data_IF_669956206907
#
_entry.id   IF_669956206907
#
_cell.length_a   1.000
_cell.length_b   1.000
_cell.length_c   1.000
_cell.angle_alpha   90.00
_cell.angle_beta   90.00
_cell.angle_gamma   90.00
#
_symmetry.space_group_name_H-M   'P 1'
#
loop_
_entity.id
_entity.type
_entity.pdbx_description
1 polymer ?
#
# COMPACT_ATOMS: atom_id res chain seq x y z
N UNK A 1 -4.52 -2.31 -13.93
CA UNK A 1 -3.97 -3.52 -13.47
C UNK A 1 -4.67 -5.08 -13.62
N UNK A 2 -5.85 -5.17 -13.19
CA UNK A 2 -6.67 -6.45 -12.83
C UNK A 2 -7.26 -7.02 -13.86
N UNK A 3 -8.03 -6.06 -14.96
CA UNK A 3 -8.34 -6.65 -16.34
C UNK A 3 -7.24 -6.80 -17.54
N UNK A 4 -5.84 -6.70 -17.29
CA UNK A 4 -4.88 -7.16 -18.15
C UNK A 4 -4.87 -8.52 -17.39
N UNK A 5 -4.93 -8.98 -16.34
CA UNK A 5 -4.74 -10.50 -15.30
C UNK A 5 -5.97 -11.41 -15.98
N UNK A 6 -7.05 -10.39 -16.20
CA UNK A 6 -8.35 -11.24 -16.43
C UNK A 6 -7.97 -11.73 -17.78
N UNK A 7 -7.37 -10.77 -18.71
CA UNK A 7 -7.46 -10.95 -20.15
C UNK A 7 -5.83 -12.07 -20.08
N UNK A 8 -5.42 -12.31 -19.56
CA UNK A 8 -4.26 -13.77 -19.34
C UNK A 8 -5.18 -14.48 -18.33
N UNK A 9 -5.95 -14.72 -17.96
CA UNK A 9 -7.00 -15.99 -17.03
C UNK A 9 -7.67 -16.34 -18.69
N UNK A 10 -8.10 -15.41 -19.67
CA UNK A 10 -9.25 -16.07 -20.81
C UNK A 10 -8.17 -16.20 -21.77
N UNK A 11 -6.99 -16.28 -21.78
CA UNK A 11 -5.63 -16.65 -22.94
C UNK A 11 -5.31 -17.67 -22.40
N UNK A 12 -5.07 -18.21 -21.24
CA UNK A 12 -5.32 -19.73 -20.65
C UNK A 12 -6.21 -20.21 -20.45
N UNK A 13 -7.47 -20.01 -20.61
CA UNK A 13 -8.23 -20.72 -20.60
C UNK A 13 -9.14 -21.10 -18.68
N UNK A 14 -8.49 -20.34 -18.31
CA UNK A 14 -9.23 -20.18 -17.20
C UNK A 14 -10.45 -19.52 -16.41
N UNK A 15 -11.61 -20.46 -16.67
CA UNK A 15 -12.83 -19.30 -16.25
C UNK A 15 -13.06 -18.81 -15.45
N UNK A 16 -12.76 -19.68 -13.85
CA UNK A 16 -13.12 -19.71 -12.52
C UNK A 16 -11.84 -19.41 -11.77
N UNK A 17 -11.18 -18.55 -11.18
CA UNK A 17 -10.42 -18.80 -10.04
C UNK A 17 -10.83 -19.22 -8.74
N UNK A 18 -10.13 -20.26 -7.75
CA UNK A 18 -10.80 -20.93 -7.03
C UNK A 18 -9.79 -19.65 -5.62
N UNK A 19 -9.06 -18.64 -5.78
CA UNK A 19 -9.05 -17.62 -5.03
C UNK A 19 -8.18 -16.47 -5.61
N UNK A 20 -8.62 -15.41 -5.46
CA UNK A 20 -7.63 -14.19 -5.35
C UNK A 20 -7.20 -13.90 -4.33
N UNK A 21 -5.37 -13.99 -4.23
CA UNK A 21 -4.83 -14.06 -2.83
C UNK A 21 -3.85 -12.38 -3.13
N UNK A 22 -3.80 -11.39 -2.08
CA UNK A 22 -2.35 -10.54 -2.42
C UNK A 22 -2.96 -9.70 -1.44
N UNK A 23 -1.14 -9.11 -1.28
CA UNK A 23 -0.89 -8.43 0.41
C UNK A 23 -0.54 -6.82 -0.52
N UNK A 24 -0.43 -6.20 0.22
CA UNK A 24 -0.44 -4.61 -0.09
C UNK A 24 -1.08 -4.29 -1.38
N UNK A 25 -0.81 -3.45 -2.37
CA UNK A 25 -0.91 -3.25 -3.42
C UNK A 25 -1.76 -4.78 -4.29
N UNK A 26 -1.17 -5.79 -3.95
CA UNK A 26 -2.14 -7.19 -4.35
C UNK A 26 -3.43 -7.43 -3.70
N UNK A 27 -3.02 -7.17 -2.67
CA UNK A 27 -4.54 -6.92 -1.96
C UNK A 27 -5.85 -5.60 -2.23
N UNK A 28 -5.10 -4.71 -2.44
CA UNK A 28 -6.15 -3.90 -3.36
C UNK A 28 -6.74 -4.34 -4.64
N UNK A 29 -5.76 -4.75 -5.37
CA UNK A 29 -6.10 -6.06 -6.80
C UNK A 29 -6.92 -7.39 -6.21
N UNK A 30 -6.65 -7.76 -5.11
CA UNK A 30 -7.36 -9.02 -5.29
C UNK A 30 -8.66 -8.44 -4.55
N UNK A 31 -9.52 -7.68 -3.94
CA UNK A 31 -10.71 -6.81 -4.29
C UNK A 31 -11.01 -6.36 -5.29
N UNK A 32 -10.48 -5.58 -6.02
CA UNK A 32 -11.06 -5.16 -7.13
C UNK A 32 -11.01 -6.25 -8.00
N UNK A 33 -10.38 -8.07 -7.93
CA UNK A 33 -10.52 -8.29 -8.98
C UNK A 33 -12.20 -9.26 -8.57
N UNK A 34 -12.67 -9.43 -6.88
CA UNK A 34 -13.71 -10.17 -6.90
C UNK A 34 -14.95 -9.10 -7.49
N UNK A 35 -14.78 -7.56 -7.57
CA UNK A 35 -15.89 -6.51 -7.81
C UNK A 35 -15.92 -6.70 -9.81
N UNK A 36 -15.19 -6.66 -10.19
CA UNK A 36 -14.98 -6.46 -11.36
C UNK A 36 -15.41 -8.05 -12.19
N UNK A 37 -14.84 -9.00 -11.90
CA UNK A 37 -15.39 -10.10 -12.24
C UNK A 37 -15.73 -11.13 -11.26
N UNK A 38 -17.46 -10.66 -10.62
CA UNK A 38 -17.76 -11.38 -8.93
C UNK A 38 -18.26 -13.00 -9.23
N UNK A 39 -18.56 -13.57 -10.46
CA UNK A 39 -19.04 -14.87 -10.93
C UNK A 39 -17.30 -16.07 -11.25
N UNK A 40 -16.77 -14.83 -11.73
CA UNK A 40 -15.18 -15.05 -11.84
C UNK A 40 -14.11 -15.81 -10.60
N UNK A 41 -14.44 -15.19 -9.05
CA UNK A 41 -13.45 -15.27 -7.98
C UNK A 41 -14.42 -15.95 -6.74
N UNK A 42 -13.91 -16.94 -6.54
CA UNK A 42 -14.58 -17.63 -5.66
C UNK A 42 -14.27 -16.87 -4.22
N UNK A 43 -12.92 -17.93 -3.41
CA UNK A 43 -12.41 -16.82 -2.44
C UNK A 43 -11.42 -15.68 -2.27
N UNK A 44 -11.34 -14.64 -1.92
CA UNK A 44 -10.64 -13.38 -1.70
C UNK A 44 -9.58 -13.32 -0.31
N UNK A 45 -8.60 -13.31 -0.41
CA UNK A 45 -7.52 -12.62 0.79
C UNK A 45 -6.81 -11.93 0.17
N UNK A 46 -6.74 -10.15 1.36
CA UNK A 46 -6.60 -9.04 1.19
C UNK A 46 -5.65 -9.39 2.41
N UNK A 47 -4.28 -9.17 2.41
CA UNK A 47 -3.47 -9.00 3.38
C UNK A 47 -2.94 -7.37 3.43
N UNK A 48 -2.95 -7.01 4.76
CA UNK A 48 -1.85 -5.36 4.56
C UNK A 48 -2.54 -4.47 3.22
N UNK A 49 -3.77 -4.51 2.88
CA UNK A 49 -4.75 -3.93 2.01
C UNK A 49 -5.67 -3.02 2.01
N UNK A 50 -6.21 -2.13 1.21
CA UNK A 50 -7.53 -1.57 1.79
C UNK A 50 -8.33 -1.02 0.27
N UNK A 51 -9.66 -0.76 0.72
CA UNK A 51 -10.78 -0.14 -0.24
C UNK A 51 -10.14 0.86 -0.98
N UNK A 52 -9.53 1.70 -0.52
CA UNK A 52 -8.79 2.91 -0.90
C UNK A 52 -7.44 3.57 0.31
N UNK A 53 -6.65 4.19 -0.40
CA UNK A 53 -5.23 4.84 -0.02
C UNK A 53 -5.83 5.85 0.96
N UNK A 54 -5.26 5.46 2.04
CA UNK A 54 -5.01 7.18 3.53
C UNK A 54 -4.50 7.88 3.29
N UNK A 55 -4.78 9.61 3.58
CA UNK A 55 -3.68 10.42 3.57
C UNK A 55 -2.36 9.89 3.72
N UNK A 56 -2.09 9.25 5.16
CA UNK A 56 -0.88 9.07 5.95
C UNK A 56 0.42 8.43 4.14
N UNK A 57 -0.41 7.44 3.87
CA UNK A 57 0.00 6.50 3.05
C UNK A 57 0.27 7.11 1.39
N UNK A 58 -0.73 8.18 0.96
CA UNK A 58 -0.13 8.89 0.00
C UNK A 58 0.68 10.13 0.38
N UNK A 59 0.66 10.65 1.33
CA UNK A 59 1.71 11.30 1.62
C UNK A 59 3.37 10.89 2.10
N UNK A 60 3.26 9.76 2.30
CA UNK A 60 4.76 9.01 2.25
C UNK A 60 4.85 8.77 0.45
N UNK A 61 4.22 8.60 -0.53
CA UNK A 61 4.31 7.81 -1.20
C UNK A 61 4.34 9.30 -1.82
N UNK A 62 4.03 10.25 -1.82
CA UNK A 62 4.23 11.73 -2.63
C UNK A 62 6.03 11.99 -2.29
N UNK A 63 6.43 11.99 -0.80
CA UNK A 63 7.52 12.04 -0.54
C UNK A 63 8.87 10.96 -1.78
N UNK A 64 8.16 9.69 -1.26
CA UNK A 64 9.11 9.03 -2.29
C UNK A 64 9.22 9.25 -3.82
N UNK A 65 8.08 9.46 -4.19
CA UNK A 65 7.77 10.00 -5.92
C UNK A 65 8.59 11.08 -5.62
N UNK A 66 8.71 11.93 -5.02
CA UNK A 66 9.22 13.66 -4.92
C UNK A 66 10.58 13.92 -5.09
N UNK A 67 11.75 12.56 -4.00
CA UNK A 67 12.72 12.79 -3.97
C UNK A 67 13.02 12.30 -5.54
N UNK A 68 13.12 11.33 -5.64
CA UNK A 68 13.28 10.59 -6.87
C UNK A 68 13.18 10.89 -8.02
N UNK A 69 11.93 12.34 -8.46
CA UNK A 69 11.60 13.14 -9.99
C UNK A 69 13.18 14.20 -9.65
N UNK A 70 13.02 14.39 -8.18
CA UNK A 70 14.35 15.84 -8.03
C UNK A 70 15.68 15.28 -8.37
N UNK A 71 15.83 14.04 -8.29
CA UNK A 71 16.89 13.40 -9.22
C UNK A 71 17.29 14.08 -10.54
N UNK A 72 18.77 15.10 -10.81
CA UNK A 72 18.68 15.33 -12.02
C UNK A 72 19.02 14.26 -13.77
N UNK A 73 19.52 13.01 -12.93
CA UNK A 73 19.38 11.99 -13.69
C UNK A 73 18.15 11.33 -14.32
N UNK A 74 16.99 11.76 -13.48
CA UNK A 74 15.49 11.58 -13.91
C UNK A 74 15.08 12.04 -14.78
N UNK A 75 15.84 13.18 -15.55
CA UNK A 75 15.49 13.54 -17.05
C UNK A 75 14.02 13.73 -17.41
N UNK A 76 13.30 13.51 -16.59
CA UNK A 76 11.70 13.98 -16.72
C UNK A 76 11.27 12.26 -16.87
N UNK A 77 11.26 11.22 -16.93
CA UNK A 77 11.69 10.11 -17.39
C UNK A 77 11.96 9.63 -18.51
N UNK A 78 13.21 10.58 -19.37
CA UNK A 78 13.84 10.23 -20.48
C UNK A 78 15.26 9.82 -19.94
N UNK A 79 15.74 8.81 -19.26
CA UNK A 79 16.80 8.26 -18.62
C UNK A 79 17.74 7.31 -19.52
N UNK A 80 16.69 6.68 -20.26
CA UNK A 80 16.97 5.04 -20.91
C UNK A 80 18.67 4.90 -21.35
N UNK A 81 19.15 5.81 -22.03
CA UNK A 81 20.39 6.12 -22.99
C UNK A 81 20.88 7.25 -21.75
N UNK A 82 20.70 7.74 -20.74
CA UNK A 82 21.87 8.11 -19.95
C UNK A 82 21.79 7.09 -18.77
N UNK A 83 22.67 8.20 -17.45
CA UNK A 83 23.23 7.69 -16.52
C UNK A 83 21.34 7.63 -15.43
N UNK A 84 21.12 6.31 -15.14
CA UNK A 84 19.69 6.60 -14.18
C UNK A 84 19.69 7.52 -13.03
N UNK A 85 18.10 7.45 -12.59
CA UNK A 85 18.24 8.49 -11.45
C UNK A 85 18.36 7.59 -9.65
N UNK A 86 19.65 7.53 -9.58
CA UNK A 86 20.31 6.19 -9.03
C UNK A 86 20.27 7.23 -7.40
N UNK A 87 20.33 8.29 -7.51
CA UNK A 87 20.29 8.76 -5.34
C UNK A 87 18.79 8.77 -5.28
N UNK A 88 17.55 9.74 -6.12
CA UNK A 88 16.72 9.64 -6.15
C UNK A 88 16.12 8.24 -5.95
N UNK A 89 16.19 7.26 -6.32
CA UNK A 89 15.90 6.04 -6.22
C UNK A 89 16.23 5.60 -4.79
N UNK A 90 17.63 5.50 -4.64
CA UNK A 90 18.05 5.07 -3.33
C UNK A 90 17.28 6.15 -1.91
N UNK A 91 17.29 7.13 -2.32
CA UNK A 91 16.04 7.76 -1.17
C UNK A 91 14.88 7.78 -1.22
N UNK A 92 14.66 7.81 -2.20
CA UNK A 92 13.07 6.98 -2.57
C UNK A 92 12.49 5.63 -1.64
N UNK A 93 13.61 4.49 -2.01
CA UNK A 93 13.83 3.30 -1.12
C UNK A 93 14.29 3.19 0.58
N UNK A 94 14.89 4.41 0.43
CA UNK A 94 15.12 4.44 2.25
C UNK A 94 13.94 4.58 3.19
N UNK A 95 13.07 6.01 2.54
CA UNK A 95 11.86 6.31 2.92
C UNK A 95 10.68 4.58 3.04
N UNK A 96 10.70 4.08 1.74
CA UNK A 96 9.79 3.11 1.71
C UNK A 96 10.01 2.18 2.82
N UNK A 97 11.43 2.07 2.86
CA UNK A 97 11.93 0.84 3.78
C UNK A 97 11.32 0.74 5.34
N UNK A 98 11.79 2.67 5.81
CA UNK A 98 11.53 2.96 7.22
C UNK A 98 9.82 2.86 7.36
N UNK A 99 9.21 2.92 6.47
CA UNK A 99 8.02 2.79 6.36
C UNK A 99 7.03 1.64 6.40
N UNK A 100 7.83 0.28 5.78
CA UNK A 100 7.45 -0.78 5.75
C UNK A 100 7.78 -1.66 6.96
N UNK A 101 8.69 -0.96 8.01
CA UNK A 101 9.19 -1.80 9.20
C UNK A 101 8.27 -0.95 10.73
N UNK A 102 8.17 -1.59 11.41
CA UNK A 102 7.82 -1.22 12.72
C UNK A 102 8.91 -0.82 13.61
N UNK A 103 8.62 0.62 14.68
CA UNK A 103 9.43 0.74 15.70
C UNK A 103 10.23 0.13 16.35
N UNK A 104 9.14 -0.89 17.00
CA UNK A 104 9.77 -1.87 18.04
C UNK A 104 11.01 -3.05 16.93
N UNK A 105 10.79 -3.46 16.15
CA UNK A 105 11.76 -3.68 14.92
C UNK A 105 12.91 -3.08 15.08
N UNK A 106 13.00 -1.88 14.71
CA UNK A 106 13.99 -1.38 14.54
C UNK A 106 14.95 -0.99 15.92
N UNK A 107 14.15 -0.62 17.13
CA UNK A 107 14.87 -0.54 18.20
C UNK A 107 15.87 -2.16 18.45
N UNK A 108 15.18 -3.14 18.67
CA UNK A 108 15.70 -4.52 18.92
C UNK A 108 16.86 -4.93 18.01
N UNK A 109 16.88 -4.41 16.56
CA UNK A 109 17.51 -4.61 15.54
C UNK A 109 18.93 -4.03 15.74
N UNK A 110 18.57 -2.71 16.04
CA UNK A 110 19.81 -1.70 15.61
C UNK A 110 19.93 -0.94 17.05
N UNK A 111 19.22 -0.79 17.56
CA UNK A 111 19.52 0.32 19.24
C UNK A 111 19.76 1.31 18.50
N UNK A 112 20.95 1.98 19.37
CA UNK A 112 21.78 3.03 19.03
C UNK A 112 23.46 2.50 19.13
N UNK A 113 23.50 1.25 18.32
CA UNK A 113 24.36 1.06 17.99
C UNK A 113 25.35 1.56 16.32
N UNK A 114 26.47 2.06 16.61
CA UNK A 114 27.49 2.45 16.09
C UNK A 114 28.38 1.82 15.05
N UNK A 115 28.77 2.14 13.85
CA UNK A 115 29.87 0.96 13.19
C UNK A 115 31.04 1.45 13.94
N UNK A 116 31.63 -0.25 14.33
CA UNK A 116 33.08 -0.04 14.73
C UNK A 116 34.00 0.06 13.58
N UNK A 117 34.81 0.33 13.90
CA UNK A 117 36.01 0.32 12.74
C UNK A 117 37.41 -0.38 13.68
N UNK A 118 37.78 -1.40 13.21
CA UNK A 118 39.30 -1.97 13.20
C UNK A 118 40.43 -1.48 12.71
N UNK A 119 41.04 -0.75 13.73
CA UNK A 119 42.31 0.08 14.00
C UNK A 119 43.47 -0.92 13.55
N UNK A 120 44.40 -0.60 12.67
CA UNK A 120 45.97 -0.66 12.36
C UNK A 120 46.15 -1.88 13.27
N UNK A 121 45.86 -2.27 14.77
CA UNK A 121 46.17 -3.00 15.72
C UNK A 121 45.11 -4.15 15.88
N UNK A 122 44.51 -3.95 15.15
CA UNK A 122 43.22 -5.22 15.39
C UNK A 122 42.03 -4.98 16.51
N UNK A 123 42.37 -3.95 17.20
CA UNK A 123 41.33 -3.74 18.25
C UNK A 123 40.02 -2.36 17.16
N UNK A 124 39.14 -2.75 17.61
CA UNK A 124 37.72 -2.31 17.13
C UNK A 124 37.49 -1.20 18.19
N UNK A 125 37.79 0.22 17.31
CA UNK A 125 36.93 1.48 17.99
C UNK A 125 36.02 1.91 17.74
N UNK A 126 35.09 2.97 18.35
CA UNK A 126 34.50 4.04 17.68
C UNK A 126 34.72 4.65 16.46
N UNK A 127 34.46 4.94 15.51
CA UNK A 127 34.89 6.10 14.66
C UNK A 127 34.67 7.85 15.36
N UNK A 128 35.14 8.79 14.93
CA UNK A 128 34.44 10.10 14.94
C UNK A 128 33.46 10.34 14.18
N UNK A 129 32.19 10.96 15.06
CA UNK A 129 31.24 10.96 14.74
C UNK A 129 31.28 11.94 12.62
N UNK A 130 30.35 11.17 12.29
CA UNK A 130 30.48 12.19 10.18
C UNK A 130 29.06 12.83 10.29
N UNK A 131 28.49 13.16 8.81
CA UNK A 131 27.60 13.05 8.30
C UNK A 131 27.21 12.43 7.62
N UNK A 132 28.44 11.86 6.99
CA UNK A 132 27.56 10.01 6.03
C UNK A 132 27.03 9.19 7.30
N UNK A 133 26.67 7.78 6.90
CA UNK A 133 26.02 7.02 7.88
C UNK A 133 27.44 6.49 8.70
N UNK A 134 27.02 6.32 9.85
CA UNK A 134 27.68 6.18 11.02
C UNK A 134 26.95 5.52 12.01
N UNK A 135 25.63 5.21 12.82
CA UNK A 135 24.96 4.46 12.79
C UNK A 135 24.55 3.34 11.88
N UNK A 136 23.63 1.74 12.53
CA UNK A 136 23.91 0.55 12.27
C UNK A 136 22.75 0.60 10.98
N UNK A 137 21.81 1.37 11.42
CA UNK A 137 20.36 1.30 10.98
C UNK A 137 20.94 2.59 9.38
N UNK A 138 21.78 3.38 9.92
CA UNK A 138 21.93 4.26 8.70
C UNK A 138 22.80 3.16 7.44
N UNK A 139 23.26 2.57 7.95
CA UNK A 139 24.19 1.34 7.29
C UNK A 139 23.10 1.06 6.46
N UNK A 140 22.47 0.32 6.91
CA UNK A 140 21.49 -0.52 6.50
C UNK A 140 20.51 0.23 5.65
N UNK A 141 20.00 0.94 5.90
CA UNK A 141 19.02 2.02 4.99
C UNK A 141 19.52 2.18 3.31
N UNK A 142 21.19 2.64 3.50
CA UNK A 142 22.12 2.84 2.79
C UNK A 142 22.05 1.96 1.73
N UNK A 143 22.30 0.33 2.39
CA UNK A 143 22.93 -0.80 1.93
C UNK A 143 21.53 -1.42 1.09
N UNK A 144 20.22 -1.27 1.45
CA UNK A 144 18.89 -1.46 0.93
C UNK A 144 18.50 -0.54 -0.03
N UNK A 145 18.81 0.28 -0.33
CA UNK A 145 18.84 1.47 -0.94
C UNK A 145 19.45 1.29 -2.28
N UNK A 146 21.14 1.02 -2.21
CA UNK A 146 21.59 0.61 -3.30
C UNK A 146 21.24 -0.67 -3.84
N UNK A 147 20.90 -1.50 -3.41
CA UNK A 147 20.55 -2.90 -3.68
C UNK A 147 19.15 -3.00 -4.62
N UNK A 148 18.25 -1.81 -4.40
CA UNK A 148 16.81 -1.60 -5.01
C UNK A 148 16.66 -0.98 -5.97
N UNK A 149 17.80 0.06 -6.49
CA UNK A 149 18.46 0.24 -7.68
C UNK A 149 18.76 -0.65 -8.85
N UNK A 150 19.67 -1.49 -8.32
CA UNK A 150 19.93 -2.39 -9.24
C UNK A 150 18.49 -3.27 -9.94
N UNK A 151 17.52 -3.30 -9.14
CA UNK A 151 16.46 -4.32 -9.89
C UNK A 151 15.25 -4.01 -10.31
N UNK A 152 14.73 -2.20 -9.92
CA UNK A 152 13.41 -1.75 -10.14
C UNK A 152 13.91 -0.29 -10.97
N UNK A 153 12.65 -0.43 -12.06
CA UNK A 153 12.75 1.33 -12.93
C UNK A 153 12.32 2.39 -12.30
N UNK A 154 12.62 3.21 -12.57
CA UNK A 154 12.30 4.30 -11.75
C UNK A 154 11.21 5.00 -12.47
N UNK A 155 10.54 5.00 -13.73
CA UNK A 155 9.56 4.91 -13.91
C UNK A 155 8.31 4.08 -13.82
N UNK A 156 8.60 2.94 -13.67
CA UNK A 156 7.68 1.95 -13.37
C UNK A 156 7.58 2.31 -11.67
N UNK A 157 8.23 2.50 -11.21
CA UNK A 157 7.87 2.94 -9.71
C UNK A 157 6.86 4.23 -9.08
N UNK A 158 7.77 5.25 -10.20
CA UNK A 158 6.64 6.05 -9.84
C UNK A 158 4.74 5.67 -10.10
N UNK A 159 4.67 5.02 -11.42
CA UNK A 159 3.59 4.39 -12.40
C UNK A 159 2.46 3.63 -11.50
N UNK A 160 3.40 3.20 -10.44
CA UNK A 160 2.69 2.10 -9.67
C UNK A 160 2.51 2.03 -8.17
N UNK A 161 3.40 3.03 -7.72
CA UNK A 161 2.91 4.25 -6.63
C UNK A 161 2.08 5.31 -7.08
N UNK A 162 1.57 5.78 -7.97
CA UNK A 162 0.33 6.96 -8.38
C UNK A 162 -0.98 6.10 -8.50
N UNK A 163 -0.36 4.94 -9.15
CA UNK A 163 -1.55 3.98 -9.40
C UNK A 163 -2.35 3.32 -8.06
N UNK A 164 -0.97 3.12 -6.72
CA UNK A 164 -1.92 3.08 -5.52
C UNK A 164 -2.61 4.02 -4.43
N UNK A 165 -2.05 4.99 -4.88
CA UNK A 165 -2.49 6.67 -4.59
C UNK A 165 -4.09 6.84 -5.13
N UNK A 166 -3.86 6.61 -6.35
CA UNK A 166 -5.50 6.60 -6.91
C UNK A 166 -6.84 5.77 -7.22
N UNK A 167 -6.23 4.50 -6.24
CA UNK A 167 -6.69 3.40 -6.12
C UNK A 167 -8.12 4.01 -5.03
N UNK A 168 -9.42 4.14 -5.60
CA UNK A 168 -10.19 4.00 -4.48
C UNK A 168 -11.37 3.53 -4.84
N UNK A 169 -12.22 2.51 -4.17
CA UNK A 169 -13.02 1.60 -4.34
C UNK A 169 -14.82 2.65 -3.56
N UNK A 170 -14.47 3.73 -3.17
CA UNK A 170 -15.60 4.53 -2.90
C UNK A 170 -16.64 4.78 -3.72
N UNK A 171 -17.67 5.09 -3.33
CA UNK A 171 -18.88 5.76 -4.65
C UNK A 171 -17.59 6.70 -5.38
N UNK A 172 -17.56 7.89 -4.50
CA UNK A 172 -16.68 8.79 -4.93
C UNK A 172 -15.65 8.97 -6.20
N UNK A 173 -14.92 8.11 -5.66
CA UNK A 173 -13.71 7.26 -6.57
C UNK A 173 -14.07 6.88 -7.72
N UNK A 174 -15.09 5.96 -7.86
CA UNK A 174 -15.37 5.03 -8.84
C UNK A 174 -15.56 6.45 -9.83
N UNK A 175 -17.14 7.22 -9.39
CA UNK A 175 -17.39 8.30 -9.82
C UNK A 175 -16.02 9.37 -10.54
N UNK A 176 -15.49 9.71 -10.11
CA UNK A 176 -14.31 9.87 -10.41
C UNK A 176 -13.74 9.37 -11.85
N UNK A 177 -13.70 8.08 -11.52
CA UNK A 177 -12.30 7.56 -12.54
C UNK A 177 -13.53 6.97 -13.66
N UNK A 178 -15.19 7.18 -13.66
CA UNK A 178 -16.07 7.26 -14.93
C UNK A 178 -16.14 7.93 -15.63
N UNK A 179 -15.70 9.36 -15.06
CA UNK A 179 -15.89 10.75 -15.67
C UNK A 179 -14.64 11.40 -16.26
N UNK A 180 -13.24 10.73 -15.68
CA UNK A 180 -11.89 10.40 -16.33
C UNK A 180 -12.37 9.89 -17.57
N UNK A 181 -12.68 8.49 -17.77
CA UNK A 181 -12.60 7.51 -18.73
C UNK A 181 -13.55 8.30 -19.69
N UNK A 182 -14.48 8.64 -19.62
CA UNK A 182 -15.56 9.27 -20.20
C UNK A 182 -15.38 11.11 -21.13
N UNK A 183 -14.57 11.50 -20.90
CA UNK A 183 -13.67 12.81 -20.79
C UNK A 183 -14.67 13.72 -20.37
N UNK A 184 -15.37 13.62 -19.63
CA UNK A 184 -16.41 14.66 -18.49
C UNK A 184 -15.50 15.32 -17.60
N UNK A 185 -14.01 14.93 -17.37
CA UNK A 185 -13.01 15.71 -16.56
C UNK A 185 -12.69 16.97 -17.86
N UNK A 186 -13.47 18.29 -17.75
CA UNK A 186 -12.78 19.43 -18.73
C UNK A 186 -11.24 19.18 -18.39
N UNK A 187 -10.81 19.78 -19.54
CA UNK A 187 -9.62 20.45 -19.60
C UNK A 187 -9.40 21.72 -18.08
N UNK A 188 -8.42 21.45 -18.03
CA UNK A 188 -8.33 22.88 -16.79
C UNK A 188 -7.96 24.03 -17.63
N UNK A 189 -9.65 24.80 -17.87
CA UNK A 189 -9.63 25.70 -17.68
C UNK A 189 -8.78 26.41 -16.83
N UNK A 190 -7.98 27.66 -17.03
CA UNK A 190 -6.84 27.78 -16.17
C UNK A 190 -7.26 28.49 -14.90
N UNK A 191 -7.51 27.37 -13.91
CA UNK A 191 -8.37 27.49 -12.74
C UNK A 191 -6.56 27.68 -12.14
N UNK A 192 -6.79 29.26 -12.20
CA UNK A 192 -5.53 30.06 -10.76
C UNK A 192 -5.38 28.76 -9.91
N UNK A 193 -4.27 28.37 -9.70
CA UNK A 193 -3.77 27.09 -8.89
C UNK A 193 -3.67 28.21 -7.53
N UNK A 194 -4.78 28.29 -6.76
CA UNK A 194 -4.67 28.63 -5.00
C UNK A 194 -3.32 28.25 -4.86
N UNK A 195 -2.33 29.07 -4.96
CA UNK A 195 -1.05 29.09 -4.37
C UNK A 195 -0.91 29.16 -2.93
N UNK A 196 -1.81 28.94 -2.37
CA UNK A 196 -2.17 28.67 -1.06
C UNK A 196 -2.86 27.78 -0.83
N UNK A 197 -2.83 26.30 0.08
CA UNK A 197 -3.95 25.77 0.53
C UNK A 197 -5.06 26.46 1.24
N UNK A 198 -6.19 26.76 0.60
CA UNK A 198 -6.99 27.39 1.40
C UNK A 198 -7.25 28.20 2.94
N UNK A 199 -6.57 29.23 3.09
CA UNK A 199 -7.23 29.30 4.66
C UNK A 199 -8.74 29.30 4.80
N UNK A 200 -9.27 27.98 5.14
CA UNK A 200 -10.29 27.59 6.04
C UNK A 200 -10.73 26.53 5.99
N UNK A 201 -11.11 26.08 7.28
CA UNK A 201 -11.87 25.02 7.30
C UNK A 201 -11.57 23.06 7.72
N UNK A 202 -10.13 23.10 8.09
CA UNK A 202 -9.61 21.81 8.89
C UNK A 202 -10.09 22.72 10.28
N UNK A 203 -11.18 22.39 10.79
CA UNK A 203 -11.20 22.13 12.21
C UNK A 203 -10.24 21.59 13.26
N UNK A 204 -10.03 22.28 13.95
CA UNK A 204 -8.76 21.68 15.15
C UNK A 204 -9.43 20.13 15.66
N UNK A 205 -8.59 18.94 15.10
CA UNK A 205 -9.49 17.58 15.15
C UNK A 205 -8.59 17.21 16.48
N UNK A 206 -9.95 17.24 17.35
CA UNK A 206 -10.44 17.33 19.26
C UNK A 206 -10.38 15.67 19.60
N UNK A 207 -10.62 14.74 18.78
CA UNK A 207 -10.93 13.40 18.94
C UNK A 207 -10.10 12.20 17.82
N UNK A 208 -10.04 10.95 18.49
CA UNK A 208 -9.61 10.50 17.48
C UNK A 208 -10.46 9.48 16.59
N UNK A 209 -11.85 10.15 17.03
CA UNK A 209 -13.20 8.96 16.62
C UNK A 209 -13.18 10.20 15.11
N UNK A 210 -13.70 9.35 14.04
CA UNK A 210 -13.52 10.33 13.11
C UNK A 210 -14.80 10.19 12.54
N UNK A 211 -15.91 11.12 12.27
CA UNK A 211 -17.37 10.62 11.50
C UNK A 211 -17.16 10.87 9.76
N UNK A 212 -15.94 10.76 9.44
CA UNK A 212 -15.58 10.67 8.24
C UNK A 212 -15.37 9.00 7.73
N UNK A 213 -15.01 8.16 8.80
CA UNK A 213 -14.58 6.83 8.98
C UNK A 213 -16.02 6.30 9.09
N UNK A 214 -17.18 6.23 9.21
CA UNK A 214 -18.53 6.29 8.87
C UNK A 214 -19.02 6.34 7.64
N UNK A 215 -18.89 7.53 7.02
CA UNK A 215 -19.27 7.47 5.30
C UNK A 215 -17.90 6.88 4.44
N UNK A 216 -16.80 6.67 4.94
CA UNK A 216 -16.29 6.35 4.01
C UNK A 216 -16.74 4.18 3.70
N UNK A 217 -16.71 4.16 5.46
CA UNK A 217 -17.71 2.58 5.21
C UNK A 217 -19.10 2.45 4.44
N UNK A 218 -19.66 3.58 4.77
CA UNK A 218 -21.03 3.72 4.24
C UNK A 218 -20.74 3.82 2.29
N UNK A 219 -19.85 4.47 1.78
CA UNK A 219 -19.39 4.87 0.61
C UNK A 219 -19.16 3.47 -0.14
N UNK A 220 -17.75 2.42 0.51
CA UNK A 220 -17.69 1.49 0.00
C UNK A 220 -18.51 0.33 0.47
N UNK A 221 -19.53 -0.07 1.56
CA UNK A 221 -20.27 -0.93 1.57
C UNK A 221 -21.37 -0.72 0.61
N UNK A 222 -21.87 0.29 -0.23
CA UNK A 222 -22.32 0.70 -1.51
C UNK A 222 -21.62 0.10 -2.93
N UNK A 223 -20.51 0.59 -2.84
CA UNK A 223 -19.58 -0.21 -3.97
C UNK A 223 -19.67 -1.96 -3.92
N UNK A 224 -19.88 -2.20 -2.72
CA UNK A 224 -19.50 -3.66 -2.36
C UNK A 224 -21.06 -4.49 -2.34
N UNK A 225 -21.67 -3.49 -2.77
CA UNK A 225 -23.02 -4.47 -2.89
C UNK A 225 -23.13 -5.41 -4.32
N UNK A 226 -21.87 -5.27 -5.16
CA UNK A 226 -21.75 -6.12 -6.29
C UNK A 226 -21.40 -7.46 -5.91
N UNK A 227 -20.68 -7.61 -4.73
CA UNK A 227 -19.91 -8.91 -4.14
C UNK A 227 -21.40 -9.86 -4.47
N UNK A 228 -21.41 -10.96 -4.37
CA UNK A 228 -21.88 -12.22 -4.57
C UNK A 228 -22.41 -13.01 -2.63
N UNK A 229 -23.03 -13.75 -2.77
CA UNK A 229 -23.05 -14.87 -1.50
C UNK A 229 -21.82 -15.78 -2.00
N UNK A 230 -21.76 -16.04 -3.74
CA UNK A 230 -20.56 -17.46 -3.52
C UNK A 230 -19.38 -16.58 -3.13
N UNK A 231 -19.06 -15.47 -2.47
CA UNK A 231 -17.81 -15.10 -2.44
C UNK A 231 -18.00 -15.19 -0.67
N UNK A 232 -16.15 -15.71 -0.98
CA UNK A 232 -15.96 -15.66 0.60
C UNK A 232 -14.28 -14.59 1.09
N UNK A 233 -14.14 -13.78 2.23
CA UNK A 233 -13.47 -13.21 2.46
C UNK A 233 -12.58 -13.38 3.12
N UNK A 234 -11.47 -13.59 3.10
CA UNK A 234 -9.85 -13.43 4.27
C UNK A 234 -9.27 -11.83 4.33
N UNK A 235 -9.47 -10.89 5.05
CA UNK A 235 -8.99 -9.53 5.49
C UNK A 235 -8.57 -9.97 6.80
N UNK A 236 -6.96 -9.95 5.89
CA UNK A 236 -5.82 -9.61 7.12
C UNK A 236 -5.25 -8.17 7.59
N UNK A 237 -5.28 -7.54 8.62
CA UNK A 237 -3.92 -6.69 8.74
C UNK A 237 -3.24 -6.83 10.35
N UNK A 238 -2.23 -5.89 10.15
CA UNK A 238 -1.11 -5.97 11.25
C UNK A 238 -0.99 -5.18 12.04
N UNK A 239 -0.96 -5.12 13.66
CA UNK A 239 -1.37 -3.85 13.92
C UNK A 239 -0.29 -3.08 13.84
N UNK A 240 1.02 -3.32 13.59
CA UNK A 240 2.06 -2.05 13.60
C UNK A 240 2.34 -1.64 12.22
N UNK A 241 1.14 -2.14 11.38
CA UNK A 241 1.69 -1.20 10.17
C UNK A 241 1.30 0.34 9.93
N UNK A 242 1.90 1.22 9.69
CA UNK A 242 1.89 2.32 9.57
C UNK A 242 1.79 2.88 8.41
N UNK A 243 1.80 2.34 7.16
CA UNK A 243 2.05 2.75 5.59
C UNK A 243 0.95 1.91 5.44
N UNK A 244 -0.01 1.37 5.33
CA UNK A 244 -1.66 0.85 5.29
C UNK A 244 -1.93 0.02 6.65
N UNK A 245 -2.20 0.95 7.86
CA UNK A 245 -2.97 1.01 8.91
C UNK A 245 -3.99 0.18 9.37
N UNK A 246 -3.76 -0.39 10.38
CA UNK A 246 -4.74 -1.87 10.77
C UNK A 246 -6.23 -0.86 10.16
N UNK A 247 -6.91 0.25 10.41
CA UNK A 247 -8.02 0.78 10.44
C UNK A 247 -8.27 0.87 9.22
N UNK A 248 -7.18 1.07 7.82
CA UNK A 248 -8.13 0.57 6.67
C UNK A 248 -8.49 -1.16 6.18
N UNK A 249 -8.11 -1.93 6.82
CA UNK A 249 -8.51 -3.24 6.98
C UNK A 249 -9.69 -3.79 7.31
N UNK A 250 -9.85 -3.22 8.78
CA UNK A 250 -10.84 -2.64 9.04
C UNK A 250 -12.40 -2.29 8.99
N UNK A 251 -12.01 -1.18 8.09
CA UNK A 251 -13.35 -0.40 7.31
C UNK A 251 -13.13 -1.12 6.21
N UNK A 252 -12.40 -1.70 5.56
CA UNK A 252 -12.75 -2.96 4.25
C UNK A 252 -13.52 -3.99 4.89
N UNK A 253 -13.21 -4.60 5.97
CA UNK A 253 -13.83 -5.95 6.43
C UNK A 253 -14.99 -5.10 7.09
N UNK A 254 -15.42 -4.44 7.49
CA UNK A 254 -17.04 -3.84 8.15
C UNK A 254 -17.68 -3.32 6.48
N UNK A 255 -16.58 -2.63 5.83
CA UNK A 255 -18.04 -2.22 4.39
C UNK A 255 -18.26 -3.68 3.73
N UNK A 256 -17.27 -4.61 3.51
CA UNK A 256 -17.95 -6.11 3.10
C UNK A 256 -19.57 -6.40 3.81
N UNK A 257 -19.09 -6.61 5.46
CA UNK A 257 -20.10 -6.63 6.11
C UNK A 257 -21.52 -5.95 5.81
N UNK A 258 -21.08 -4.32 5.67
CA UNK A 258 -22.32 -3.50 5.67
C UNK A 258 -23.55 -3.81 4.29
N UNK A 259 -22.26 -4.16 3.29
CA UNK A 259 -22.51 -3.95 1.88
C UNK A 259 -24.03 -4.89 1.95
N UNK A 260 -24.50 -5.94 2.34
CA UNK A 260 -25.45 -6.76 2.69
C UNK A 260 -26.54 -6.70 3.72
N UNK A 261 -26.45 -5.53 4.11
CA UNK A 261 -27.01 -5.66 5.59
C UNK A 261 -28.69 -5.26 5.51
N UNK A 262 -28.82 -5.60 4.45
CA UNK A 262 -30.21 -5.65 4.05
C UNK A 262 -31.09 -6.81 3.12
N UNK A 263 -29.95 -7.59 3.16
CA UNK A 263 -30.53 -9.26 2.48
C UNK A 263 -30.04 -10.02 3.82
N UNK A 264 -30.81 -11.44 3.55
CA UNK A 264 -30.68 -12.46 3.99
C UNK A 264 -29.40 -12.76 4.36
N UNK A 265 -29.17 -13.35 5.56
CA UNK A 265 -27.24 -13.90 5.74
C UNK A 265 -26.96 -14.46 4.80
N UNK A 266 -27.60 -15.44 4.13
CA UNK A 266 -26.94 -16.59 3.18
C UNK A 266 -27.12 -16.08 1.82
N UNK A 267 -27.48 -14.74 1.48
CA UNK A 267 -27.28 -13.46 0.55
C UNK A 267 -26.14 -12.61 0.32
N UNK A 268 -25.54 -12.79 2.15
CA UNK A 268 -24.53 -11.61 2.18
C UNK A 268 -22.58 -12.83 1.60
N UNK A 269 -22.38 -11.82 0.93
CA UNK A 269 -20.22 -12.53 1.26
C UNK A 269 -19.95 -12.88 2.47
N UNK A 270 -19.31 -14.04 2.63
CA UNK A 270 -18.74 -14.52 4.09
C UNK A 270 -17.27 -13.77 3.92
N UNK A 271 -17.27 -12.92 5.34
CA UNK A 271 -16.11 -12.07 5.63
C UNK A 271 -15.42 -12.80 7.01
N UNK A 272 -14.17 -13.22 7.15
CA UNK A 272 -13.31 -13.13 7.82
C UNK A 272 -12.42 -12.14 8.35
N UNK A 273 -12.14 -11.79 9.60
CA UNK A 273 -11.49 -10.33 9.66
C UNK A 273 -10.16 -11.05 10.58
N UNK A 274 -8.95 -10.56 10.42
CA UNK A 274 -7.73 -10.55 11.42
C UNK A 274 -6.82 -9.79 11.83
N UNK A 275 -6.66 -9.49 12.79
CA UNK A 275 -5.35 -8.79 12.98
C UNK A 275 -4.17 -9.34 13.85
N UNK A 276 -3.01 -8.87 12.85
CA UNK A 276 -1.93 -10.19 13.20
C UNK A 276 -1.25 -8.81 14.08
N UNK A 277 -0.86 -9.36 15.67
CA UNK A 277 -0.04 -8.88 16.46
C UNK A 277 1.52 -9.05 15.78
N UNK A 278 1.87 -8.90 14.73
CA UNK A 278 3.43 -8.91 14.42
C UNK A 278 4.70 -7.94 14.62
N UNK A 279 5.82 -7.52 14.80
CA UNK A 279 6.53 -6.28 14.93
C UNK A 279 7.33 -6.06 13.57
N UNK A 280 6.49 -6.84 12.35
CA UNK A 280 7.64 -6.52 11.17
C UNK A 280 6.85 -5.65 10.31
N UNK A 281 5.49 -4.43 11.19
CA UNK A 281 4.75 -3.65 10.40
C UNK A 281 4.11 -4.02 9.11
N UNK A 282 4.13 -3.67 7.79
CA UNK A 282 3.86 -3.83 6.55
C UNK A 282 4.22 -4.62 6.16
N UNK A 283 6.10 -4.99 6.51
CA UNK A 283 6.49 -6.22 5.83
C UNK A 283 6.08 -7.83 6.16
N UNK A 284 4.77 -7.67 7.31
CA UNK A 284 4.95 -8.79 8.03
C UNK A 284 4.09 -9.93 7.41
N UNK A 285 3.87 -9.46 6.42
CA UNK A 285 3.46 -10.43 5.07
C UNK A 285 4.08 -11.40 4.52
N UNK A 286 5.68 -10.53 4.30
CA UNK A 286 7.09 -11.39 3.90
C UNK A 286 7.84 -12.18 4.47
N UNK A 287 7.43 -11.86 6.26
CA UNK A 287 8.51 -12.27 7.03
C UNK A 287 7.95 -13.64 8.03
N UNK A 288 6.24 -13.24 8.41
CA UNK A 288 5.96 -13.96 9.65
C UNK A 288 4.95 -15.43 8.86
N UNK A 289 5.43 -15.71 8.21
CA UNK A 289 5.05 -17.14 7.57
C UNK A 289 4.10 -18.00 8.33
N UNK A 290 4.29 -17.93 9.59
CA UNK A 290 3.67 -18.88 10.14
C UNK A 290 2.24 -18.32 10.96
N UNK A 291 2.13 -16.90 11.24
CA UNK A 291 0.79 -16.16 11.92
C UNK A 291 0.11 -16.23 9.79
N UNK A 292 0.61 -15.45 9.24
CA UNK A 292 0.00 -15.44 8.12
C UNK A 292 -0.36 -17.05 6.63
N UNK A 293 0.58 -17.61 6.90
CA UNK A 293 0.30 -18.70 6.67
C UNK A 293 -0.81 -19.59 7.14
N UNK A 294 -0.86 -19.99 8.34
CA UNK A 294 -1.53 -20.51 8.88
C UNK A 294 -2.62 -19.81 8.81
N UNK A 295 -3.34 -18.40 8.98
CA UNK A 295 -4.23 -18.09 8.35
C UNK A 295 -4.90 -18.19 7.33
N UNK A 296 -3.84 -17.98 6.12
CA UNK A 296 -4.37 -18.50 4.46
C UNK A 296 -4.51 -20.12 4.75
N UNK A 297 -4.13 -20.66 5.09
CA UNK A 297 -4.27 -22.39 5.39
C UNK A 297 -5.64 -23.00 5.32
N UNK A 298 -5.99 -22.12 7.09
CA UNK A 298 -7.32 -22.30 7.57
C UNK A 298 -8.58 -21.54 6.61
N UNK A 299 -8.27 -21.29 5.94
CA UNK A 299 -9.62 -20.25 5.08
C UNK A 299 -9.44 -20.65 4.09
N UNK A 300 -8.67 -21.19 3.35
CA UNK A 300 -8.32 -22.12 1.71
C UNK A 300 -8.80 -23.59 1.92
N UNK A 301 -8.69 -24.23 3.28
CA UNK A 301 -8.98 -25.02 3.01
C UNK A 301 -10.35 -26.03 3.47
#
# INVERSE_FOLDING_TARGET
MVRAQFKLLDHLGIDRLYASLGSSMGGMQSIAAAWLEPSRVGKVVSISGCGRSGPSSIAIRYAQRSVLMADPNWNGGFYYDSAPPHVGMKLARQIATITYRSGPEWEQRFGRSRRSVLNQHGQTSLSPPTLSPDFLIETYLDHQGEQFCLKYDANSLLYVSKAMDLFDMTVEGLDELERYQTGAVNSPEESSFPNQPGRDQAGRVTSLSSAGDHKIVASLARTFQRFRSTQEFLILGVQTDVLFPITLQREMAEAIRSSSSNLPPHQAPAVTYFELHSPFGHDTFLIDLNGVGGAIRGFLS
#
